data_IF_266727584101
#
_entry.id   IF_266727584101
#
_cell.length_a   1.000
_cell.length_b   1.000
_cell.length_c   1.000
_cell.angle_alpha   90.00
_cell.angle_beta   90.00
_cell.angle_gamma   90.00
#
_symmetry.space_group_name_H-M   'P 1'
#
loop_
_entity.id
_entity.type
_entity.pdbx_description
1 polymer ?
#
# COMPACT_ATOMS: atom_id res chain seq x y z
N UNK A 1 -28.39 -36.53 -26.48
CA UNK A 1 -28.13 -36.96 -25.05
C UNK A 1 -27.38 -35.74 -24.34
N UNK A 2 -28.49 -35.52 -23.27
CA UNK A 2 -28.03 -34.17 -22.51
C UNK A 2 -27.53 -34.99 -21.05
N UNK A 3 -26.29 -34.59 -21.28
CA UNK A 3 -25.43 -34.56 -19.74
C UNK A 3 -25.91 -33.79 -18.89
N UNK A 4 -26.64 -34.25 -17.79
CA UNK A 4 -27.21 -33.83 -16.94
C UNK A 4 -26.04 -33.00 -15.76
N UNK A 5 -26.01 -31.91 -16.11
CA UNK A 5 -24.77 -31.29 -14.92
C UNK A 5 -25.61 -30.71 -13.69
N UNK A 6 -24.96 -32.19 -13.19
CA UNK A 6 -24.99 -32.29 -11.10
C UNK A 6 -24.16 -31.08 -10.69
N UNK A 7 -25.38 -30.16 -9.98
CA UNK A 7 -25.14 -28.89 -9.35
C UNK A 7 -24.05 -29.13 -7.85
N UNK A 8 -23.19 -29.52 -7.78
CA UNK A 8 -22.95 -30.13 -6.64
C UNK A 8 -23.25 -28.32 -5.49
N UNK A 9 -23.50 -29.18 -4.05
CA UNK A 9 -24.09 -28.36 -3.22
C UNK A 9 -23.20 -26.82 -2.50
N UNK A 10 -22.02 -26.71 -2.77
CA UNK A 10 -21.45 -25.46 -2.03
C UNK A 10 -22.06 -24.37 -2.88
N UNK A 11 -22.32 -24.27 -4.26
CA UNK A 11 -22.86 -23.05 -4.74
C UNK A 11 -24.34 -22.50 -4.34
N UNK A 12 -25.20 -23.50 -3.97
CA UNK A 12 -26.54 -23.21 -3.74
C UNK A 12 -27.28 -21.99 -3.89
N UNK A 13 -26.64 -21.27 -2.20
CA UNK A 13 -27.42 -20.11 -1.73
C UNK A 13 -26.89 -18.80 -2.20
N UNK A 14 -25.59 -18.75 -3.33
CA UNK A 14 -25.65 -17.59 -4.01
C UNK A 14 -25.67 -18.20 -5.50
N UNK A 15 -26.13 -19.11 -5.67
CA UNK A 15 -27.04 -19.49 -6.86
C UNK A 15 -28.56 -19.10 -6.97
N UNK A 16 -29.07 -19.23 -5.62
CA UNK A 16 -30.23 -18.66 -5.75
C UNK A 16 -30.68 -17.16 -5.52
N UNK A 17 -29.67 -16.13 -5.71
CA UNK A 17 -29.25 -14.42 -5.79
C UNK A 17 -29.23 -14.42 -7.38
N UNK A 18 -28.14 -14.81 -7.87
CA UNK A 18 -27.73 -14.58 -9.11
C UNK A 18 -27.97 -14.89 -10.18
N UNK A 19 -29.29 -15.87 -9.88
CA UNK A 19 -29.72 -17.38 -10.97
C UNK A 19 -28.51 -18.26 -11.24
N UNK A 20 -28.63 -19.26 -12.04
CA UNK A 20 -27.63 -20.33 -12.53
C UNK A 20 -26.72 -20.02 -13.45
N UNK A 21 -27.02 -19.20 -14.50
CA UNK A 21 -26.22 -18.34 -14.96
C UNK A 21 -25.11 -17.34 -14.56
N UNK A 22 -25.13 -16.75 -13.79
CA UNK A 22 -24.30 -16.08 -13.07
C UNK A 22 -23.11 -17.19 -12.16
N UNK A 23 -23.17 -18.27 -11.48
CA UNK A 23 -22.97 -19.28 -11.20
C UNK A 23 -21.91 -19.64 -11.99
N UNK A 24 -22.79 -19.86 -13.44
CA UNK A 24 -21.42 -20.34 -14.14
C UNK A 24 -20.65 -19.70 -15.02
N UNK A 25 -20.97 -18.25 -14.92
CA UNK A 25 -20.14 -17.03 -15.50
C UNK A 25 -18.92 -16.55 -14.49
N UNK A 26 -19.14 -16.62 -13.39
CA UNK A 26 -18.13 -16.78 -12.01
C UNK A 26 -17.28 -18.09 -12.27
N UNK A 27 -17.82 -19.44 -12.35
CA UNK A 27 -17.24 -20.30 -12.41
C UNK A 27 -15.81 -20.76 -13.56
N UNK A 28 -16.55 -19.41 -14.52
CA UNK A 28 -15.25 -19.32 -15.86
C UNK A 28 -14.64 -18.30 -15.63
N UNK A 29 -14.78 -17.74 -15.11
CA UNK A 29 -14.12 -15.93 -14.57
C UNK A 29 -12.62 -16.66 -14.49
N UNK A 30 -11.90 -15.29 -14.64
CA UNK A 30 -10.41 -15.80 -14.29
C UNK A 30 -10.28 -14.17 -13.09
N UNK A 31 -9.71 -13.80 -12.24
CA UNK A 31 -9.78 -12.31 -11.58
C UNK A 31 -8.51 -12.49 -10.77
N UNK A 32 -7.69 -11.73 -11.31
CA UNK A 32 -6.62 -10.95 -10.42
C UNK A 32 -6.54 -9.85 -9.48
N UNK A 33 -5.81 -10.83 -8.21
CA UNK A 33 -6.02 -9.57 -7.22
C UNK A 33 -4.45 -9.25 -7.15
N UNK A 34 -4.00 -7.76 -7.10
CA UNK A 34 -3.05 -7.23 -7.08
C UNK A 34 -2.76 -6.62 -5.48
N UNK A 35 -2.00 -6.98 -4.95
CA UNK A 35 -2.06 -6.84 -3.41
C UNK A 35 -2.58 -8.18 -2.54
N UNK A 36 -1.44 -9.03 -1.63
CA UNK A 36 -2.45 -9.87 -0.53
C UNK A 36 -2.15 -9.47 0.50
N UNK A 37 -2.25 -7.91 0.90
CA UNK A 37 -2.14 -7.23 2.11
C UNK A 37 -3.94 -7.42 2.60
N UNK A 38 -3.91 -6.24 2.95
CA UNK A 38 -5.44 -5.97 4.16
C UNK A 38 -6.73 -6.36 3.27
N UNK A 39 -6.45 -6.00 2.35
CA UNK A 39 -8.08 -5.43 1.13
C UNK A 39 -8.03 -7.08 0.68
N UNK A 40 -6.36 -7.53 0.19
CA UNK A 40 -6.67 -8.55 -1.14
C UNK A 40 -7.10 -9.92 -0.47
N UNK A 41 -6.58 -10.28 0.85
CA UNK A 41 -6.53 -11.27 2.03
C UNK A 41 -8.72 -11.31 1.77
N UNK A 42 -9.49 -10.95 2.58
CA UNK A 42 -10.69 -10.88 2.37
C UNK A 42 -11.43 -10.74 0.87
N UNK A 43 -10.97 -9.95 0.38
CA UNK A 43 -11.28 -10.29 -1.08
C UNK A 43 -11.42 -11.89 -1.58
N UNK A 44 -9.69 -12.19 -1.36
CA UNK A 44 -9.42 -13.40 -2.24
C UNK A 44 -10.26 -14.36 -1.53
N UNK A 45 -10.35 -14.29 0.01
CA UNK A 45 -11.41 -15.65 0.56
C UNK A 45 -12.83 -15.78 0.26
N UNK A 46 -13.33 -14.01 -0.19
CA UNK A 46 -14.63 -14.13 -0.50
C UNK A 46 -15.18 -14.40 -2.49
N UNK A 47 -13.74 -14.42 -2.75
CA UNK A 47 -14.12 -14.85 -4.24
C UNK A 47 -13.86 -16.22 -4.95
N UNK A 48 -13.35 -17.09 -3.68
CA UNK A 48 -13.05 -18.09 -3.76
C UNK A 48 -13.94 -19.23 -3.24
N UNK A 49 -15.19 -18.55 -2.07
CA UNK A 49 -15.79 -19.06 -1.82
C UNK A 49 -17.43 -18.47 -2.82
N UNK A 50 -17.26 -18.06 -2.98
CA UNK A 50 -17.96 -17.56 -4.09
C UNK A 50 -18.15 -18.27 -5.69
N UNK A 51 -17.06 -18.82 -6.08
CA UNK A 51 -16.80 -19.85 -6.53
C UNK A 51 -15.94 -19.58 -8.19
N UNK A 52 -15.17 -18.71 -7.77
CA UNK A 52 -14.56 -17.79 -9.12
C UNK A 52 -13.71 -18.96 -9.82
N UNK A 53 -13.84 -19.16 -11.13
CA UNK A 53 -12.72 -20.27 -11.09
C UNK A 53 -11.56 -20.31 -11.24
N UNK A 54 -10.72 -19.01 -11.58
CA UNK A 54 -9.71 -18.59 -11.28
C UNK A 54 -9.15 -17.77 -10.74
N UNK A 55 -8.36 -17.43 -9.56
CA UNK A 55 -7.82 -16.14 -8.91
C UNK A 55 -6.06 -16.65 -9.13
N UNK A 56 -5.65 -15.37 -9.68
CA UNK A 56 -4.06 -15.19 -9.62
C UNK A 56 -4.16 -13.67 -8.64
N UNK A 57 -2.65 -13.70 -7.93
CA UNK A 57 -2.66 -13.28 -6.27
C UNK A 57 -1.25 -12.82 -7.20
N UNK A 58 -0.98 -11.58 -7.15
CA UNK A 58 -0.10 -10.77 -7.38
C UNK A 58 0.57 -9.77 -6.04
N UNK A 59 1.98 -10.33 -5.48
CA UNK A 59 2.55 -9.38 -4.41
C UNK A 59 3.93 -9.87 -4.22
N UNK A 60 4.50 -8.68 -4.07
CA UNK A 60 6.71 -9.46 -3.65
C UNK A 60 6.48 -9.50 -2.03
N UNK A 61 6.25 -9.11 -1.36
CA UNK A 61 6.30 -9.00 0.14
C UNK A 61 6.28 -10.49 0.81
N UNK A 62 6.91 -10.31 1.96
CA UNK A 62 6.52 -11.48 2.89
C UNK A 62 5.82 -11.47 3.83
N UNK A 63 5.10 -12.47 4.45
CA UNK A 63 4.55 -12.15 5.73
C UNK A 63 4.72 -11.50 7.00
N UNK A 64 4.61 -10.51 7.82
CA UNK A 64 5.33 -9.88 8.25
C UNK A 64 4.31 -10.20 10.18
N UNK A 65 4.87 -9.56 10.96
CA UNK A 65 4.11 -9.88 12.08
C UNK A 65 3.51 -8.81 12.88
N UNK A 66 3.80 -7.58 11.95
CA UNK A 66 2.96 -6.44 12.31
C UNK A 66 1.98 -6.17 10.90
N UNK A 67 1.89 -7.36 10.32
CA UNK A 67 0.26 -7.35 9.61
C UNK A 67 -0.59 -7.52 9.54
N UNK A 68 -0.37 -9.09 11.02
CA UNK A 68 -1.37 -10.48 10.93
C UNK A 68 -2.66 -9.75 11.53
N UNK A 69 -2.17 -8.44 12.20
CA UNK A 69 -3.90 -7.62 12.91
C UNK A 69 -5.04 -7.01 11.49
N UNK A 70 -4.35 -7.25 10.03
CA UNK A 70 -5.07 -6.93 9.36
C UNK A 70 -5.05 -7.77 8.08
N UNK A 71 -4.24 -8.38 8.02
CA UNK A 71 -4.19 -9.69 6.76
C UNK A 71 -4.27 -11.09 6.93
N UNK A 72 -5.28 -11.54 7.07
CA UNK A 72 -6.51 -12.43 7.71
C UNK A 72 -5.90 -13.65 6.86
N UNK A 73 -5.60 -13.91 5.89
CA UNK A 73 -5.18 -15.18 4.59
C UNK A 73 -4.17 -15.17 5.80
N UNK A 74 -3.29 -14.86 6.39
CA UNK A 74 -1.70 -14.98 6.71
C UNK A 74 -1.67 -15.02 8.08
N UNK A 75 -0.72 -16.39 8.62
CA UNK A 75 -1.08 -17.02 9.96
C UNK A 75 0.76 -16.63 10.83
N UNK A 76 1.12 -16.53 11.85
CA UNK A 76 2.03 -16.39 12.80
C UNK A 76 3.04 -17.55 12.18
N UNK A 77 2.67 -18.65 11.89
CA UNK A 77 3.57 -19.91 11.32
C UNK A 77 4.08 -19.82 10.15
N UNK A 78 3.66 -18.42 9.14
CA UNK A 78 3.74 -18.36 8.26
C UNK A 78 4.79 -17.03 7.57
N UNK A 79 5.01 -16.57 8.98
CA UNK A 79 5.72 -14.85 8.92
C UNK A 79 7.49 -15.27 7.91
N UNK A 80 7.53 -14.79 7.45
CA UNK A 80 8.60 -14.51 6.51
C UNK A 80 8.67 -15.57 4.95
N UNK A 81 7.22 -15.70 4.95
CA UNK A 81 6.75 -16.57 3.63
C UNK A 81 6.16 -15.65 2.67
N UNK A 82 6.65 -15.49 1.65
CA UNK A 82 5.43 -15.10 0.17
C UNK A 82 4.39 -14.89 0.70
N UNK A 83 3.81 -13.65 1.04
CA UNK A 83 2.21 -13.48 1.04
C UNK A 83 1.04 -14.27 -0.14
N UNK A 84 1.65 -14.46 -1.14
CA UNK A 84 0.58 -15.36 -2.10
C UNK A 84 1.03 -16.57 -1.83
N UNK A 85 2.06 -17.09 -1.69
CA UNK A 85 2.33 -18.52 -1.30
C UNK A 85 1.24 -18.93 -0.13
N UNK A 86 1.47 -17.99 1.48
CA UNK A 86 0.81 -18.01 2.37
C UNK A 86 -0.59 -18.02 1.99
N UNK A 87 -1.13 -17.12 1.38
CA UNK A 87 -2.69 -16.82 1.24
C UNK A 87 -3.27 -18.02 0.48
N UNK A 88 -2.67 -18.54 -0.81
CA UNK A 88 -2.62 -20.10 -1.71
C UNK A 88 -3.08 -21.09 -0.75
N UNK A 89 -1.83 -21.25 0.12
CA UNK A 89 -2.23 -22.36 1.42
C UNK A 89 -3.15 -22.44 1.89
N UNK A 90 -3.46 -20.78 2.52
CA UNK A 90 -4.77 -20.90 3.47
C UNK A 90 -5.76 -21.54 2.15
N UNK A 91 -6.13 -20.90 1.11
CA UNK A 91 -7.50 -21.19 0.26
C UNK A 91 -7.37 -22.67 0.11
N UNK A 92 -6.14 -23.08 0.11
CA UNK A 92 -6.21 -24.69 -0.96
C UNK A 92 -6.87 -25.31 0.41
N UNK A 93 -6.33 -25.14 1.97
CA UNK A 93 -6.66 -25.87 3.35
C UNK A 93 -8.08 -26.59 3.01
N UNK A 94 -8.85 -25.40 2.82
CA UNK A 94 -10.83 -25.49 2.30
C UNK A 94 -10.79 -26.56 1.11
N UNK A 95 -9.63 -26.82 0.45
CA UNK A 95 -9.87 -27.75 -0.95
C UNK A 95 -10.16 -29.22 -0.52
N UNK A 96 -11.45 -30.03 -0.58
CA UNK A 96 -11.68 -31.16 0.35
C UNK A 96 -11.12 -32.28 -1.08
N UNK A 97 -10.14 -32.02 -1.73
CA UNK A 97 -9.69 -32.80 -2.46
C UNK A 97 -7.92 -33.74 -2.01
N UNK A 98 -7.98 -32.88 -0.71
CA UNK A 98 -6.59 -33.57 0.24
C UNK A 98 -6.82 -34.38 1.30
N UNK A 99 -8.51 -34.29 1.86
CA UNK A 99 -9.28 -35.24 2.75
C UNK A 99 -9.19 -36.67 2.38
N UNK A 100 -9.42 -37.09 1.00
CA UNK A 100 -9.73 -38.25 0.34
C UNK A 100 -8.41 -39.32 0.63
N UNK A 101 -7.11 -38.76 0.49
CA UNK A 101 -5.88 -39.65 0.73
C UNK A 101 -5.48 -40.55 1.95
N UNK A 102 -6.21 -40.33 3.52
CA UNK A 102 -5.73 -40.69 4.23
C UNK A 102 -7.19 -41.32 4.97
N UNK A 103 -7.62 -42.89 4.22
CA UNK A 103 -8.94 -43.70 4.65
C UNK A 103 -8.49 -44.53 5.92
N UNK A 104 -6.99 -43.99 6.53
CA UNK A 104 -6.79 -45.22 7.48
C UNK A 104 -7.10 -44.12 9.45
N UNK A 105 -7.40 -42.97 8.85
CA UNK A 105 -7.41 -42.21 10.25
C UNK A 105 -8.69 -42.02 10.99
N UNK A 106 -9.82 -42.78 10.89
CA UNK A 106 -11.17 -42.60 11.93
C UNK A 106 -10.70 -42.00 13.13
N UNK A 107 -10.72 -40.81 13.49
CA UNK A 107 -11.13 -40.27 14.46
C UNK A 107 -10.33 -38.85 14.53
N UNK A 108 -11.57 -37.97 14.50
CA UNK A 108 -11.62 -36.38 14.86
C UNK A 108 -11.47 -35.75 13.35
N UNK A 109 -12.26 -35.92 12.78
CA UNK A 109 -12.76 -35.15 11.69
C UNK A 109 -13.83 -33.95 12.71
N UNK A 110 -12.83 -32.86 12.59
CA UNK A 110 -13.82 -31.18 13.17
C UNK A 110 -14.13 -31.13 11.72
N UNK A 111 -15.39 -31.11 11.39
CA UNK A 111 -15.65 -30.76 9.91
C UNK A 111 -15.90 -28.83 10.13
N UNK A 112 -14.55 -28.68 8.90
CA UNK A 112 -13.74 -27.77 8.58
C UNK A 112 -14.78 -27.34 7.68
N UNK A 113 -15.84 -26.15 7.80
CA UNK A 113 -16.40 -25.45 6.68
C UNK A 113 -15.41 -25.48 5.38
N UNK A 114 -15.94 -26.15 4.14
CA UNK A 114 -15.21 -26.52 2.80
C UNK A 114 -16.06 -24.73 1.88
N UNK A 115 -14.53 -24.33 1.89
CA UNK A 115 -14.67 -23.22 0.90
C UNK A 115 -14.77 -24.60 -0.76
N UNK A 116 -14.85 -23.94 -1.57
CA UNK A 116 -15.06 -24.23 -2.91
C UNK A 116 -13.92 -24.78 -3.69
N UNK A 117 -14.17 -26.65 -3.38
CA UNK A 117 -12.61 -27.17 -4.38
C UNK A 117 -12.50 -26.75 -5.93
N UNK A 118 -12.78 -25.81 -6.51
CA UNK A 118 -12.56 -25.65 -7.94
C UNK A 118 -11.73 -24.66 -8.53
N UNK A 119 -11.75 -23.51 -7.53
CA UNK A 119 -10.31 -22.52 -7.88
C UNK A 119 -9.43 -23.12 -8.45
N UNK A 120 -8.59 -22.64 -9.46
CA UNK A 120 -7.07 -22.43 -9.93
C UNK A 120 -6.41 -21.25 -9.31
N UNK A 121 -5.50 -21.83 -8.49
CA UNK A 121 -4.70 -20.37 -7.96
C UNK A 121 -3.92 -20.37 -8.25
N UNK A 122 -2.90 -19.18 -8.97
CA UNK A 122 -1.73 -18.60 -9.73
C UNK A 122 -0.94 -17.62 -8.61
N UNK A 123 -0.08 -17.74 -8.11
CA UNK A 123 1.10 -17.14 -7.66
C UNK A 123 1.94 -16.49 -8.33
N UNK A 124 2.14 -15.30 -8.42
CA UNK A 124 2.51 -14.45 -8.95
C UNK A 124 3.30 -13.22 -7.78
N UNK A 125 5.04 -14.19 -7.36
CA UNK A 125 5.72 -13.79 -6.05
C UNK A 125 6.32 -12.49 -6.57
N UNK A 126 5.84 -11.33 -7.06
CA UNK A 126 6.53 -10.08 -7.20
C UNK A 126 6.04 -8.98 -7.28
N UNK A 127 6.64 -8.09 -6.84
CA UNK A 127 6.03 -6.29 -7.32
C UNK A 127 5.41 -6.65 -8.54
N UNK A 128 4.42 -5.84 -8.76
CA UNK A 128 3.62 -5.53 -10.57
C UNK A 128 5.03 -4.09 -11.16
N UNK A 129 5.47 -4.66 -12.06
CA UNK A 129 6.50 -3.67 -13.01
C UNK A 129 5.63 -2.97 -14.60
N UNK A 130 5.82 -2.26 -14.95
CA UNK A 130 5.24 -2.01 -15.67
C UNK A 130 5.77 -3.12 -17.28
N UNK A 131 6.45 -3.32 -16.97
CA UNK A 131 6.78 -4.60 -17.95
C UNK A 131 6.19 -5.79 -17.92
N UNK A 132 5.91 -6.08 -16.94
CA UNK A 132 5.22 -7.25 -16.81
C UNK A 132 3.36 -7.32 -16.60
N UNK A 133 3.15 -5.88 -16.09
CA UNK A 133 1.76 -5.81 -15.92
C UNK A 133 0.91 -6.39 -17.29
N UNK A 134 1.17 -5.80 -18.33
CA UNK A 134 0.38 -6.55 -19.56
C UNK A 134 0.43 -7.63 -19.55
N UNK A 135 1.00 -8.17 -19.56
CA UNK A 135 1.48 -10.43 -19.65
C UNK A 135 0.77 -10.53 -18.45
N UNK A 136 0.43 -10.36 -17.58
CA UNK A 136 -0.09 -10.94 -16.15
C UNK A 136 -1.69 -10.68 -16.52
N UNK A 137 -2.03 -9.28 -17.17
CA UNK A 137 -3.20 -8.74 -16.53
C UNK A 137 -4.07 -9.48 -17.83
N UNK A 138 -2.95 -9.87 -19.04
CA UNK A 138 -3.75 -10.36 -20.50
C UNK A 138 -4.48 -11.42 -20.38
N UNK A 139 -4.17 -12.40 -19.28
CA UNK A 139 -4.74 -13.66 -18.85
C UNK A 139 -5.86 -13.33 -17.69
N UNK A 140 -6.42 -12.55 -17.59
CA UNK A 140 -7.49 -11.90 -16.41
C UNK A 140 -8.49 -11.52 -17.27
N UNK A 141 -9.84 -11.59 -16.25
CA UNK A 141 -11.07 -11.09 -16.87
C UNK A 141 -11.56 -9.91 -15.84
N UNK A 142 -11.06 -9.58 -15.27
CA UNK A 142 -11.03 -8.74 -13.90
C UNK A 142 -9.98 -8.66 -13.29
N UNK A 143 -9.80 -6.88 -12.96
CA UNK A 143 -8.66 -6.63 -12.14
C UNK A 143 -9.19 -6.17 -10.71
N UNK A 144 -8.71 -6.64 -9.72
CA UNK A 144 -8.47 -5.90 -8.14
C UNK A 144 -7.66 -5.12 -7.71
N UNK A 145 -7.57 -4.09 -7.81
CA UNK A 145 -6.89 -3.36 -7.41
C UNK A 145 -7.00 -3.38 -5.47
N UNK A 146 -6.14 -3.76 -4.96
CA UNK A 146 -5.89 -4.01 -3.37
C UNK A 146 -4.32 -3.09 -3.01
N UNK A 147 -3.94 -2.36 -3.66
CA UNK A 147 -2.77 -2.20 -3.38
C UNK A 147 -2.71 -0.48 -2.41
N UNK A 148 -2.11 -0.51 -1.44
CA UNK A 148 -1.62 0.88 -0.83
C UNK A 148 -0.78 2.20 -1.49
N UNK A 149 -0.10 2.14 -2.66
CA UNK A 149 0.43 2.72 -3.31
C UNK A 149 0.18 3.47 -4.23
N UNK A 150 0.20 4.81 -4.63
CA UNK A 150 -0.51 5.66 -5.84
C UNK A 150 0.32 5.53 -6.80
N UNK A 151 1.13 5.17 -7.31
CA UNK A 151 2.07 4.69 -8.33
C UNK A 151 1.81 3.86 -8.95
N UNK A 152 2.27 2.01 -7.73
CA UNK A 152 0.88 0.87 -8.44
C UNK A 152 -0.71 1.20 -8.83
N UNK A 153 -1.15 1.92 -8.46
CA UNK A 153 -2.49 2.23 -8.47
C UNK A 153 -2.83 2.68 -9.76
N UNK A 154 -1.90 3.78 -10.43
CA UNK A 154 -2.05 4.25 -11.77
C UNK A 154 -1.55 3.46 -12.66
N UNK A 155 -0.30 2.48 -12.69
CA UNK A 155 -0.19 1.28 -13.56
C UNK A 155 -1.00 0.14 -13.77
N UNK A 156 -1.84 -0.23 -12.56
CA UNK A 156 -2.80 -1.36 -12.23
C UNK A 156 -4.46 -0.50 -13.20
N UNK A 157 -4.40 1.04 -13.14
CA UNK A 157 -5.16 1.04 -13.56
C UNK A 157 -5.23 1.56 -15.78
N UNK A 158 -4.21 2.40 -15.64
CA UNK A 158 -3.76 2.30 -17.22
C UNK A 158 -3.52 0.68 -17.80
N UNK A 159 -2.67 -0.12 -17.15
CA UNK A 159 -2.74 -1.36 -17.91
C UNK A 159 -4.12 -2.05 -17.86
N UNK A 160 -4.89 -1.72 -17.31
CA UNK A 160 -6.49 -2.18 -17.17
C UNK A 160 -7.22 -1.91 -18.17
N UNK A 161 -7.15 -0.20 -18.47
CA UNK A 161 -7.98 0.41 -19.52
C UNK A 161 -6.88 -0.33 -21.19
N UNK A 162 -6.07 -0.43 -21.10
CA UNK A 162 -5.13 -0.67 -22.45
C UNK A 162 -5.55 -2.11 -22.68
N UNK A 163 -5.61 -2.63 -22.01
CA UNK A 163 -5.82 -4.17 -22.15
C UNK A 163 -7.66 -4.62 -21.86
N UNK A 164 -8.39 -3.45 -22.47
CA UNK A 164 -10.11 -3.70 -21.84
C UNK A 164 -10.17 -4.46 -20.73
N UNK A 165 -9.69 -4.19 -19.82
CA UNK A 165 -10.23 -5.20 -18.13
C UNK A 165 -10.95 -4.46 -17.57
N UNK A 166 -12.02 -4.78 -16.95
CA UNK A 166 -12.58 -3.76 -16.11
C UNK A 166 -11.82 -3.97 -14.26
N UNK A 167 -11.89 -2.52 -13.79
CA UNK A 167 -11.42 -2.73 -12.59
C UNK A 167 -12.36 -2.28 -11.49
N UNK A 168 -11.86 -2.84 -10.60
CA UNK A 168 -12.11 -2.93 -9.20
C UNK A 168 -11.21 -2.09 -8.07
N UNK A 169 -11.34 -1.04 -7.59
CA UNK A 169 -10.49 0.10 -6.88
C UNK A 169 -10.70 0.69 -5.76
N UNK A 170 -10.07 -0.38 -4.25
CA UNK A 170 -10.23 -0.03 -3.10
C UNK A 170 -9.09 0.46 -2.85
N UNK A 171 -9.00 1.50 -1.43
CA UNK A 171 -8.20 1.82 -0.32
C UNK A 171 -8.88 2.03 1.00
N UNK A 172 -7.58 2.10 1.80
CA UNK A 172 -8.49 2.32 3.17
C UNK A 172 -6.85 2.56 4.28
N UNK A 173 -7.32 3.70 4.36
CA UNK A 173 -6.24 4.18 5.44
C UNK A 173 -6.35 4.99 6.73
N UNK A 174 -6.29 4.68 8.09
CA UNK A 174 -6.93 4.62 9.48
C UNK A 174 -8.44 4.72 9.79
N UNK A 175 -9.74 5.52 9.67
CA UNK A 175 -10.60 4.67 10.08
C UNK A 175 -11.52 4.91 8.68
N UNK A 176 -11.10 5.47 7.02
CA UNK A 176 -11.73 5.68 5.66
C UNK A 176 -11.40 4.57 5.36
N UNK A 177 -12.36 4.38 4.08
CA UNK A 177 -12.34 3.67 2.98
C UNK A 177 -12.77 4.21 1.95
N UNK A 178 -12.14 3.75 0.06
CA UNK A 178 -12.90 4.02 -0.79
C UNK A 178 -12.67 2.72 -1.42
N UNK A 179 -14.05 2.80 -2.40
CA UNK A 179 -14.44 1.58 -3.51
C UNK A 179 -14.79 2.32 -4.48
N UNK A 180 -14.12 2.12 -5.80
CA UNK A 180 -14.66 2.40 -7.22
C UNK A 180 -14.66 1.32 -7.89
N UNK A 181 -15.85 1.29 -9.24
CA UNK A 181 -15.68 0.65 -10.16
C UNK A 181 -15.04 1.28 -11.38
N UNK A 182 -13.79 0.87 -11.83
CA UNK A 182 -13.50 1.90 -13.36
C UNK A 182 -13.05 0.61 -14.37
N UNK A 183 -13.55 1.57 -15.16
CA UNK A 183 -13.18 1.21 -16.78
C UNK A 183 -14.30 -0.38 -17.01
N UNK A 184 -15.45 0.30 -16.45
CA UNK A 184 -16.79 -0.43 -17.01
C UNK A 184 -18.20 0.46 -17.27
N UNK A 185 -18.45 -0.03 -18.44
CA UNK A 185 -17.86 -1.42 -19.00
C UNK A 185 -16.46 -1.01 -19.91
N UNK A 186 -15.55 -1.85 -20.36
CA UNK A 186 -14.65 -1.88 -20.33
C UNK A 186 -14.68 -1.65 -22.10
N UNK A 187 -14.37 -0.38 -22.58
CA UNK A 187 -14.13 -0.23 -24.11
C UNK A 187 -12.72 0.35 -24.45
N UNK A 188 -12.06 0.32 -25.88
CA UNK A 188 -11.14 1.18 -25.89
C UNK A 188 -11.14 2.49 -26.05
N UNK A 189 -9.39 3.24 -25.64
CA UNK A 189 -9.18 4.13 -25.37
C UNK A 189 -9.95 5.09 -26.72
N UNK A 190 -10.65 6.53 -26.08
CA UNK A 190 -11.32 7.06 -27.91
C UNK A 190 -12.41 7.15 -27.61
N UNK A 191 -13.11 5.39 -27.24
CA UNK A 191 -14.61 5.12 -26.90
C UNK A 191 -15.55 6.06 -25.56
N UNK A 192 -16.51 6.88 -26.00
CA UNK A 192 -17.16 7.67 -24.60
C UNK A 192 -18.04 6.70 -24.25
N UNK A 193 -18.93 5.70 -24.63
CA UNK A 193 -19.72 4.71 -24.19
C UNK A 193 -18.68 4.13 -23.24
N UNK A 194 -17.23 3.81 -22.97
CA UNK A 194 -16.59 3.12 -21.79
C UNK A 194 -16.68 3.67 -20.10
N UNK A 195 -16.28 2.97 -19.61
CA UNK A 195 -16.32 3.75 -17.74
C UNK A 195 -15.10 4.34 -17.93
N UNK A 196 -15.23 5.50 -16.93
CA UNK A 196 -13.66 6.50 -16.36
C UNK A 196 -12.76 5.49 -16.01
N UNK A 197 -11.63 5.54 -16.15
CA UNK A 197 -10.54 5.06 -15.24
C UNK A 197 -10.45 6.17 -14.26
N UNK A 198 -9.16 5.28 -13.42
CA UNK A 198 -8.56 5.96 -12.44
C UNK A 198 -7.78 7.57 -12.88
N UNK A 199 -7.33 7.93 -13.96
CA UNK A 199 -6.72 9.09 -14.29
C UNK A 199 -8.02 9.86 -14.83
N UNK A 200 -9.31 9.89 -14.93
CA UNK A 200 -10.38 10.37 -14.76
C UNK A 200 -10.98 11.04 -13.92
N UNK A 201 -10.64 10.49 -12.68
CA UNK A 201 -11.21 9.78 -10.98
C UNK A 201 -10.40 11.26 -10.21
N UNK A 202 -8.95 10.98 -10.66
CA UNK A 202 -7.62 11.32 -10.27
C UNK A 202 -6.45 11.92 -11.00
N UNK A 203 -6.63 12.61 -11.50
CA UNK A 203 -5.74 13.44 -12.80
C UNK A 203 -4.83 13.66 -12.34
N UNK A 204 -4.17 13.96 -11.05
CA UNK A 204 -3.22 14.33 -10.57
C UNK A 204 -2.73 13.62 -9.24
N UNK A 205 -1.78 12.79 -8.69
CA UNK A 205 -1.65 12.35 -8.03
C UNK A 205 -1.44 13.43 -6.38
N UNK A 206 -1.65 12.59 -5.07
CA UNK A 206 -1.59 13.49 -4.38
C UNK A 206 -0.09 14.14 -3.89
N UNK A 207 0.10 15.33 -3.67
CA UNK A 207 1.07 15.61 -2.94
C UNK A 207 2.10 14.93 -2.33
N UNK A 208 3.70 14.63 -2.64
CA UNK A 208 4.24 13.29 -1.82
C UNK A 208 4.05 13.55 -0.19
N UNK A 209 4.38 14.63 0.08
CA UNK A 209 3.86 14.94 1.55
C UNK A 209 2.63 14.60 2.18
N UNK A 210 1.36 14.44 1.32
CA UNK A 210 0.20 13.40 1.87
C UNK A 210 0.12 12.05 1.65
N UNK A 211 1.42 11.44 1.30
CA UNK A 211 0.80 10.07 0.87
C UNK A 211 1.57 9.43 2.23
N UNK A 212 0.84 8.76 3.05
CA UNK A 212 1.17 7.94 4.38
C UNK A 212 1.11 6.44 3.87
N UNK A 213 1.84 5.50 3.94
CA UNK A 213 1.89 4.44 3.87
C UNK A 213 0.95 3.99 5.08
N UNK A 214 0.28 2.83 5.22
CA UNK A 214 -0.52 2.09 6.06
C UNK A 214 0.37 1.28 7.11
N UNK A 215 1.19 1.43 7.32
CA UNK A 215 2.59 1.47 8.49
C UNK A 215 2.66 2.77 8.91
N UNK A 216 2.87 3.88 8.66
CA UNK A 216 2.75 5.22 9.27
C UNK A 216 1.76 5.63 9.69
N UNK A 217 0.76 5.49 8.78
CA UNK A 217 -0.31 6.13 8.97
C UNK A 217 -1.81 5.44 9.83
N UNK A 218 -1.15 3.98 10.13
CA UNK A 218 -1.92 2.96 10.97
C UNK A 218 -3.12 3.03 9.87
N UNK A 219 -3.76 1.68 10.09
CA UNK A 219 -4.98 1.47 9.84
C UNK A 219 -5.60 0.32 10.95
N UNK A 220 -6.85 0.80 10.84
CA UNK A 220 -7.88 -0.30 11.81
C UNK A 220 -8.36 -1.28 10.90
N UNK A 221 -7.61 -2.76 11.53
CA UNK A 221 -7.88 -4.05 10.19
C UNK A 221 -9.51 -4.18 9.82
N UNK A 222 -10.91 -4.01 10.82
CA UNK A 222 -12.08 -4.09 10.21
C UNK A 222 -12.36 -2.59 9.13
N UNK A 223 -11.94 -1.75 9.37
CA UNK A 223 -12.02 -0.90 8.01
C UNK A 223 -11.47 -1.14 6.91
N UNK A 224 -10.54 -1.90 7.00
CA UNK A 224 -9.92 -2.33 5.18
C UNK A 224 -10.07 -4.10 4.90
N UNK A 225 -10.80 -4.99 6.21
CA UNK A 225 -11.23 -5.88 5.91
C UNK A 225 -12.79 -5.49 5.11
N UNK A 226 -13.93 -4.43 5.84
CA UNK A 226 -14.86 -4.31 5.09
C UNK A 226 -14.93 -3.67 3.68
N UNK A 227 -13.59 -2.74 3.45
CA UNK A 227 -13.14 -2.54 2.35
C UNK A 227 -12.70 -3.56 1.27
N UNK A 228 -12.27 -4.64 1.12
CA UNK A 228 -11.89 -6.17 0.67
C UNK A 228 -12.81 -7.07 0.45
N UNK A 229 -14.14 -6.79 1.54
CA UNK A 229 -15.59 -7.49 1.60
C UNK A 229 -16.27 -6.69 0.15
N UNK A 230 -15.99 -6.07 0.75
CA UNK A 230 -16.92 -4.74 -0.65
C UNK A 230 -16.59 -5.36 -1.87
N UNK A 231 -15.03 -5.09 -2.39
CA UNK A 231 -14.09 -4.74 -3.24
C UNK A 231 -14.71 -6.60 -4.12
N UNK A 232 -14.71 -7.35 -3.14
CA UNK A 232 -15.34 -8.91 -3.63
C UNK A 232 -16.98 -8.98 -4.14
N UNK A 233 -17.58 -8.33 -3.19
CA UNK A 233 -19.06 -8.22 -3.60
C UNK A 233 -19.04 -7.01 -5.07
N UNK A 234 -18.28 -6.44 -5.77
CA UNK A 234 -18.73 -5.56 -6.49
C UNK A 234 -17.73 -6.47 -7.87
N UNK A 235 -16.72 -7.25 -7.12
CA UNK A 235 -16.46 -8.45 -8.06
C UNK A 235 -17.36 -9.05 -9.05
N UNK A 236 -18.07 -9.68 -8.28
CA UNK A 236 -19.06 -10.46 -8.53
C UNK A 236 -20.08 -9.98 -9.13
N UNK A 237 -20.53 -8.35 -8.66
CA UNK A 237 -21.42 -7.75 -9.52
C UNK A 237 -21.16 -7.76 -11.12
N UNK A 238 -19.83 -7.29 -10.79
CA UNK A 238 -19.17 -7.15 -12.54
C UNK A 238 -19.37 -8.16 -13.39
N UNK A 239 -18.78 -8.98 -12.55
CA UNK A 239 -18.82 -10.45 -13.59
C UNK A 239 -20.30 -11.38 -13.70
N UNK A 240 -21.28 -10.86 -13.37
CA UNK A 240 -22.63 -11.42 -13.14
C UNK A 240 -23.75 -9.87 -13.92
N UNK A 241 -23.40 -9.16 -13.51
CA UNK A 241 -24.66 -8.53 -14.09
C UNK A 241 -23.92 -7.25 -14.79
N UNK A 242 -24.86 -6.33 -16.00
CA UNK A 242 -24.90 -5.33 -16.66
C UNK A 242 -24.12 -4.10 -15.44
N UNK A 243 -23.58 -3.34 -16.41
CA UNK A 243 -22.57 -2.53 -16.20
C UNK A 243 -23.45 -1.27 -15.46
N UNK A 244 -23.28 -0.75 -14.13
CA UNK A 244 -24.23 0.29 -13.32
C UNK A 244 -23.26 1.44 -13.38
N UNK A 245 -23.72 2.78 -13.60
CA UNK A 245 -23.40 3.54 -13.49
C UNK A 245 -22.42 4.05 -12.51
N UNK A 246 -21.20 4.68 -13.25
CA UNK A 246 -20.08 4.93 -12.40
C UNK A 246 -20.25 5.50 -10.83
N UNK A 247 -19.60 5.38 -9.83
CA UNK A 247 -19.84 5.77 -8.62
C UNK A 247 -18.59 5.34 -7.57
N UNK A 248 -18.02 6.46 -6.89
CA UNK A 248 -17.01 6.15 -5.88
C UNK A 248 -17.45 6.24 -4.39
N UNK A 249 -17.33 5.48 -3.76
CA UNK A 249 -18.08 4.98 -2.41
C UNK A 249 -17.23 4.85 -1.13
N UNK A 250 -17.30 5.98 -0.47
CA UNK A 250 -16.85 6.28 1.03
C UNK A 250 -17.18 6.10 2.03
N UNK A 251 -16.24 4.83 2.49
CA UNK A 251 -16.91 4.65 4.34
C UNK A 251 -15.90 5.56 5.53
N UNK A 252 -16.41 5.74 5.73
CA UNK A 252 -15.72 6.37 7.24
C UNK A 252 -16.39 6.01 8.36
N UNK A 253 -15.88 4.73 9.54
CA UNK A 253 -16.00 4.43 10.67
C UNK A 253 -16.91 5.36 11.39
N UNK A 254 -16.21 6.34 11.63
CA UNK A 254 -16.95 7.01 12.80
C UNK A 254 -17.95 8.10 12.42
N UNK A 255 -18.48 8.06 11.14
CA UNK A 255 -18.97 9.08 10.16
C UNK A 255 -20.94 8.42 10.57
N UNK A 256 -21.70 9.19 10.80
CA UNK A 256 -23.32 8.80 10.68
C UNK A 256 -23.74 9.40 8.73
N UNK A 257 -24.05 9.11 8.28
CA UNK A 257 -23.99 7.44 7.34
C UNK A 257 -22.63 7.73 7.59
N UNK A 258 -22.54 5.81 7.91
CA UNK A 258 -21.20 5.17 7.54
C UNK A 258 -20.74 5.10 6.18
N UNK A 259 -21.76 5.15 5.27
CA UNK A 259 -21.08 4.84 3.42
C UNK A 259 -22.10 6.46 3.08
N UNK A 260 -21.12 6.82 1.60
CA UNK A 260 -21.40 8.04 1.15
C UNK A 260 -20.88 7.50 -0.31
N UNK A 261 -22.15 7.93 -1.37
CA UNK A 261 -21.71 7.58 -2.38
C UNK A 261 -21.66 8.86 -3.51
N UNK A 262 -20.53 9.06 -4.03
CA UNK A 262 -20.20 10.13 -4.75
C UNK A 262 -20.78 9.45 -6.74
N UNK A 263 -21.22 10.29 -7.04
CA UNK A 263 -21.41 9.95 -8.73
C UNK A 263 -20.26 10.36 -9.79
N UNK A 264 -19.88 9.60 -10.72
CA UNK A 264 -18.99 10.24 -11.02
C UNK A 264 -19.30 10.32 -12.59
N UNK A 265 -18.31 11.42 -13.13
CA UNK A 265 -18.83 11.72 -14.57
C UNK A 265 -17.49 10.40 -15.50
N UNK A 266 -17.82 10.28 -16.91
CA UNK A 266 -17.83 9.39 -17.73
C UNK A 266 -16.63 9.90 -18.19
N UNK A 267 -15.87 9.21 -18.82
CA UNK A 267 -14.39 9.54 -19.62
C UNK A 267 -14.20 11.00 -19.54
N UNK A 268 -12.68 11.56 -19.58
CA UNK A 268 -12.63 12.76 -19.41
C UNK A 268 -11.91 12.45 -21.19
N UNK A 269 -12.17 13.75 -22.10
CA UNK A 269 -11.85 13.82 -23.36
C UNK A 269 -10.54 13.99 -23.55
N UNK A 270 -9.94 14.78 -22.65
CA UNK A 270 -7.99 14.66 -22.81
C UNK A 270 -7.74 13.53 -21.77
N UNK A 271 -7.84 12.77 -20.95
CA UNK A 271 -7.01 12.00 -20.43
C UNK A 271 -6.33 10.85 -20.94
N UNK A 272 -5.17 10.84 -20.51
CA UNK A 272 -3.96 10.61 -20.83
C UNK A 272 -3.96 9.33 -21.13
N UNK A 273 -4.96 8.47 -20.88
CA UNK A 273 -4.91 7.03 -21.42
C UNK A 273 -6.25 6.38 -22.02
N UNK A 274 -7.08 6.78 -21.58
CA UNK A 274 -8.53 6.24 -21.99
C UNK A 274 -9.17 7.38 -22.91
N UNK A 275 -8.46 8.88 -23.45
CA UNK A 275 -8.91 9.57 -24.39
C UNK A 275 -8.49 9.20 -26.18
N UNK A 276 -9.14 9.68 -26.96
CA UNK A 276 -8.93 9.95 -28.47
C UNK A 276 -7.34 9.59 -28.64
N UNK A 277 -7.10 10.67 -27.87
CA UNK A 277 -5.24 10.53 -28.05
C UNK A 277 -4.33 10.25 -26.97
N UNK A 278 -4.40 9.37 -26.47
CA UNK A 278 -3.62 8.86 -25.41
C UNK A 278 -2.01 9.12 -25.33
N UNK A 279 -1.30 9.88 -24.40
CA UNK A 279 -0.35 9.72 -24.22
C UNK A 279 0.44 8.42 -23.53
N UNK A 280 -0.08 7.45 -22.72
CA UNK A 280 0.12 6.81 -22.15
C UNK A 280 -0.33 5.19 -22.85
N UNK A 281 0.42 5.06 -23.68
CA UNK A 281 0.25 3.31 -24.50
C UNK A 281 0.82 2.61 -24.43
N UNK A 282 0.79 1.13 -24.71
CA UNK A 282 1.44 -0.02 -24.36
C UNK A 282 3.30 -0.30 -24.27
N UNK A 283 2.98 0.30 -25.61
CA UNK A 283 4.75 0.88 -25.88
C UNK A 283 5.24 1.75 -24.91
N UNK A 284 4.54 2.78 -24.62
CA UNK A 284 5.43 4.05 -23.67
C UNK A 284 5.48 3.22 -22.12
N UNK A 285 4.15 2.34 -22.08
CA UNK A 285 4.06 1.64 -20.32
C UNK A 285 5.65 0.37 -20.44
N UNK A 286 5.33 -0.32 -21.52
CA UNK A 286 6.34 -1.53 -21.71
C UNK A 286 8.34 -0.84 -21.40
N UNK A 287 8.03 0.07 -22.59
CA UNK A 287 9.36 0.84 -22.59
C UNK A 287 10.09 1.95 -21.33
N UNK A 288 9.45 1.30 -20.52
CA UNK A 288 9.18 2.32 -19.11
C UNK A 288 9.81 3.75 -19.45
N UNK A 289 9.50 4.37 -20.61
CA UNK A 289 8.77 5.75 -20.86
C UNK A 289 8.07 6.40 -19.93
N UNK A 290 7.15 5.79 -19.28
CA UNK A 290 6.17 6.34 -18.29
C UNK A 290 6.84 5.90 -16.82
N UNK A 291 7.21 7.00 -16.29
CA UNK A 291 7.55 6.52 -14.96
C UNK A 291 6.71 6.56 -13.83
N UNK A 292 6.02 6.02 -13.08
CA UNK A 292 5.07 6.15 -12.26
C UNK A 292 4.86 6.85 -11.10
N UNK A 293 6.78 5.79 -10.06
CA UNK A 293 7.14 6.75 -8.90
C UNK A 293 7.38 8.50 -9.35
N UNK A 294 8.46 8.29 -10.34
CA UNK A 294 8.36 10.16 -10.72
C UNK A 294 6.71 11.38 -11.26
N UNK A 295 6.09 10.33 -11.43
CA UNK A 295 4.72 11.13 -11.50
C UNK A 295 3.95 11.23 -10.81
N UNK A 296 4.21 10.34 -9.49
CA UNK A 296 3.32 10.45 -8.12
C UNK A 296 4.21 11.22 -7.03
N UNK A 297 5.20 11.75 -7.69
CA UNK A 297 6.25 12.93 -6.93
C UNK A 297 7.39 12.16 -5.80
N UNK A 298 7.34 10.46 -6.11
CA UNK A 298 8.45 9.94 -5.97
C UNK A 298 10.16 10.65 -6.71
N UNK A 299 10.83 10.88 -6.30
CA UNK A 299 12.11 11.33 -6.54
C UNK A 299 12.41 9.34 -7.11
N UNK A 300 13.38 9.43 -8.40
CA UNK A 300 14.28 8.71 -8.96
C UNK A 300 15.04 7.66 -7.91
N UNK A 301 14.93 7.68 -6.75
CA UNK A 301 16.05 7.57 -5.51
C UNK A 301 15.05 6.64 -4.75
N UNK A 302 15.34 5.56 -4.91
CA UNK A 302 14.92 4.59 -3.77
C UNK A 302 15.10 5.16 -2.19
N UNK A 303 14.27 5.40 -1.11
CA UNK A 303 14.18 5.61 0.16
C UNK A 303 15.96 5.01 0.83
N UNK A 304 16.65 4.41 0.37
CA UNK A 304 17.76 4.19 0.50
C UNK A 304 19.00 4.43 0.29
N UNK A 305 18.49 5.58 -0.54
CA UNK A 305 19.78 6.45 -1.90
C UNK A 305 19.91 7.32 -1.35
N UNK A 306 18.99 8.24 -0.30
CA UNK A 306 18.92 9.41 0.04
C UNK A 306 20.03 10.18 0.24
N UNK A 307 20.72 9.70 1.42
CA UNK A 307 22.08 10.33 1.96
C UNK A 307 23.15 8.81 1.15
N UNK A 308 24.16 9.66 1.55
CA UNK A 308 25.52 9.38 0.85
C UNK A 308 25.68 7.98 2.40
N UNK A 309 26.62 6.84 1.68
CA UNK A 309 26.72 5.78 3.16
C UNK A 309 27.51 6.17 4.57
N UNK A 310 28.31 6.98 4.25
CA UNK A 310 28.69 7.85 5.54
C UNK A 310 28.07 8.96 5.76
N UNK A 311 27.19 8.92 5.59
CA UNK A 311 25.60 9.58 6.05
C UNK A 311 25.09 9.17 7.07
N UNK A 312 24.85 7.84 6.87
CA UNK A 312 24.37 6.40 7.02
C UNK A 312 24.96 5.93 8.76
N UNK A 313 24.34 5.33 9.48
CA UNK A 313 25.00 4.22 10.75
C UNK A 313 24.07 2.73 11.10
N UNK A 314 25.04 2.24 11.40
CA UNK A 314 24.28 1.08 11.46
C UNK A 314 23.63 0.69 12.93
N UNK A 315 22.31 0.43 13.18
CA UNK A 315 21.96 0.13 14.26
C UNK A 315 22.97 -0.24 15.52
N UNK A 316 24.04 -1.25 15.17
CA UNK A 316 24.73 -1.71 15.88
C UNK A 316 26.18 -0.76 16.42
N UNK A 317 26.59 0.04 15.51
CA UNK A 317 27.60 1.01 15.38
C UNK A 317 27.09 2.24 16.27
N UNK A 318 25.95 2.60 15.96
CA UNK A 318 24.96 3.79 16.89
C UNK A 318 25.05 2.89 18.29
N UNK A 319 24.93 1.69 19.02
CA UNK A 319 24.74 1.42 20.01
C UNK A 319 26.16 1.39 20.58
N UNK A 320 27.09 1.11 19.85
CA UNK A 320 28.39 1.48 20.31
C UNK A 320 28.87 2.37 20.39
N UNK A 321 28.44 3.85 19.72
CA UNK A 321 29.18 5.07 19.77
C UNK A 321 28.00 5.68 21.00
N UNK A 322 27.13 5.08 21.38
CA UNK A 322 26.13 5.79 22.57
C UNK A 322 26.35 5.37 23.87
N UNK A 323 27.38 4.17 23.86
CA UNK A 323 28.16 3.52 24.97
C UNK A 323 29.05 3.80 24.98
N UNK A 324 29.88 4.57 24.38
CA UNK A 324 31.55 4.76 24.96
C UNK A 324 31.44 6.45 25.33
N UNK A 325 31.88 6.44 26.56
CA UNK A 325 32.26 7.23 27.34
C UNK A 325 33.48 8.62 27.03
N UNK A 326 34.29 8.23 25.59
CA UNK A 326 35.00 9.27 25.13
C UNK A 326 34.70 9.76 24.32
N UNK A 327 33.86 9.98 23.64
CA UNK A 327 33.11 11.12 22.71
C UNK A 327 31.52 11.58 23.44
N UNK A 328 31.63 12.90 23.24
CA UNK A 328 30.59 13.97 23.80
C UNK A 328 29.14 13.23 23.57
N UNK A 329 28.21 13.14 24.13
CA UNK A 329 26.77 12.43 23.94
C UNK A 329 26.53 13.43 22.70
N UNK A 330 25.76 11.82 22.30
CA UNK A 330 25.41 12.08 20.56
C UNK A 330 23.79 12.62 21.09
N UNK A 331 23.37 13.98 20.34
CA UNK A 331 21.94 13.90 20.49
C UNK A 331 21.24 13.23 19.09
N UNK A 332 20.24 12.56 19.80
CA UNK A 332 19.61 11.87 19.28
C UNK A 332 17.85 12.35 18.87
N UNK A 333 17.36 12.67 18.15
CA UNK A 333 16.31 12.75 17.48
C UNK A 333 15.66 12.14 16.96
N UNK A 334 14.40 12.07 16.97
CA UNK A 334 13.15 10.82 17.16
C UNK A 334 12.13 11.60 16.07
N UNK A 335 12.59 11.26 14.92
CA UNK A 335 11.40 12.29 13.90
C UNK A 335 9.96 11.79 13.45
N UNK A 336 9.67 9.99 14.70
CA UNK A 336 8.36 9.81 14.58
C UNK A 336 7.76 10.39 14.92
N UNK A 337 5.84 10.22 14.71
CA UNK A 337 4.88 11.38 15.18
C UNK A 337 4.87 11.03 16.62
N UNK A 338 4.66 11.76 17.17
CA UNK A 338 4.58 12.14 19.58
C UNK A 338 3.81 10.76 19.71
N UNK A 339 2.67 10.08 18.90
CA UNK A 339 2.35 9.19 19.54
C UNK A 339 2.77 8.15 19.55
N UNK A 340 3.66 8.05 18.56
CA UNK A 340 4.78 6.58 18.20
C UNK A 340 5.89 6.53 19.25
N UNK A 341 6.11 7.71 19.35
CA UNK A 341 7.34 8.26 20.76
C UNK A 341 7.15 7.86 21.95
N UNK A 342 5.66 8.07 22.47
CA UNK A 342 5.14 7.98 23.25
C UNK A 342 5.23 6.00 23.60
N UNK A 343 5.22 5.43 23.05
CA UNK A 343 4.80 3.81 23.23
C UNK A 343 6.22 3.45 23.55
N UNK A 344 7.37 3.96 22.75
CA UNK A 344 8.80 3.24 23.33
C UNK A 344 9.51 4.81 22.13
N UNK A 345 10.76 5.09 23.26
CA UNK A 345 11.77 5.63 22.78
C UNK A 345 13.39 5.37 22.84
N UNK A 346 14.17 5.46 22.13
CA UNK A 346 15.46 5.45 22.59
C UNK A 346 16.01 6.53 24.03
N UNK A 347 16.51 6.59 24.85
CA UNK A 347 16.80 6.60 25.97
C UNK A 347 17.59 8.19 25.70
N UNK A 348 17.19 9.32 26.25
CA UNK A 348 17.65 11.02 26.18
C UNK A 348 17.74 11.49 24.79
N UNK A 349 16.53 10.37 23.75
CA UNK A 349 15.89 11.01 22.42
C UNK A 349 15.17 12.34 22.71
N UNK A 350 15.15 13.33 21.68
CA UNK A 350 14.55 14.35 21.57
C UNK A 350 13.02 14.01 20.73
N UNK A 351 12.26 14.13 20.85
CA UNK A 351 11.06 14.22 19.98
C UNK A 351 10.69 15.07 18.71
N UNK A 352 10.64 14.97 17.52
CA UNK A 352 10.84 16.34 16.41
C UNK A 352 10.17 15.42 15.59
N UNK A 353 8.95 15.46 15.58
CA UNK A 353 7.87 14.69 14.17
C UNK A 353 8.48 15.37 13.32
N UNK A 354 8.57 14.41 11.97
CA UNK A 354 8.68 14.66 10.63
C UNK A 354 7.99 15.53 10.14
N UNK A 355 6.29 16.11 10.38
CA UNK A 355 5.31 16.51 10.12
C UNK A 355 5.70 17.88 10.47
N UNK A 356 6.43 17.94 11.70
CA UNK A 356 6.85 19.48 11.98
C UNK A 356 7.80 20.06 11.33
N UNK A 357 8.29 19.28 10.98
CA UNK A 357 10.15 19.42 9.95
C UNK A 357 9.58 20.04 8.82
N UNK A 358 8.72 19.28 8.30
CA UNK A 358 8.57 19.95 6.85
C UNK A 358 7.24 20.94 6.50
N UNK A 359 6.66 20.86 7.92
CA UNK A 359 5.14 22.19 7.83
C UNK A 359 5.93 23.62 7.54
N UNK A 360 7.37 23.62 8.27
CA UNK A 360 8.04 24.97 8.01
C UNK A 360 8.49 25.14 6.79
N UNK A 361 8.43 24.44 5.53
CA UNK A 361 8.99 24.99 4.71
C UNK A 361 8.18 25.86 3.68
N UNK A 362 6.53 26.05 4.38
CA UNK A 362 5.59 27.02 3.53
C UNK A 362 5.58 28.44 4.13
N UNK A 363 6.20 29.03 4.42
CA UNK A 363 6.09 30.60 5.81
C UNK A 363 7.14 30.78 5.01
N UNK A 364 7.24 31.23 3.09
CA UNK A 364 8.09 31.98 2.78
C UNK A 364 7.56 33.67 3.23
N UNK A 365 7.49 34.05 4.22
CA UNK A 365 7.08 35.13 4.69
C UNK A 365 7.84 36.27 3.29
N UNK A 366 6.55 36.85 3.05
CA UNK A 366 6.61 38.08 2.43
C UNK A 366 6.72 38.73 2.60
N UNK A 367 8.07 39.49 2.94
CA UNK A 367 8.89 40.88 3.81
C UNK A 367 8.64 41.45 2.13
N UNK A 368 7.46 42.25 2.50
CA UNK A 368 7.85 43.99 2.40
C UNK A 368 9.19 44.99 2.88
N UNK A 369 9.66 44.79 1.70
CA UNK A 369 11.10 45.25 1.99
C UNK A 369 11.26 46.88 1.96
N UNK A 370 11.40 47.04 3.55
CA UNK A 370 11.12 48.59 3.79
C UNK A 370 13.41 48.81 3.43
N UNK A 371 13.51 50.12 2.59
CA UNK A 371 14.96 49.48 2.34
C UNK A 371 15.87 50.93 2.64
N UNK A 372 15.44 50.63 4.27
CA UNK A 372 16.26 51.65 5.09
C UNK A 372 16.66 50.98 6.44
N UNK A 373 17.54 50.03 6.63
CA UNK A 373 18.27 49.32 7.79
C UNK A 373 18.93 48.03 7.52
N UNK A 374 20.53 48.38 7.38
CA UNK A 374 21.68 47.41 7.86
C UNK A 374 21.88 46.84 8.58
N UNK A 375 20.54 45.94 8.87
CA UNK A 375 20.72 44.79 10.15
C UNK A 375 21.37 43.37 9.24
N UNK A 376 22.11 42.93 9.45
CA UNK A 376 22.43 41.55 9.14
C UNK A 376 21.19 40.55 9.33
N UNK A 377 20.91 39.67 8.37
CA UNK A 377 19.81 38.92 8.23
C UNK A 377 20.72 37.68 9.36
N UNK A 378 20.58 37.63 10.60
CA UNK A 378 20.72 36.83 11.32
C UNK A 378 19.87 35.59 11.22
N UNK A 379 20.55 34.32 10.34
CA UNK A 379 19.76 33.13 10.52
C UNK A 379 19.06 32.17 11.40
N UNK A 380 17.91 33.08 11.35
CA UNK A 380 16.83 32.78 12.44
C UNK A 380 16.69 31.04 12.25
N UNK A 381 17.13 30.40 13.31
CA UNK A 381 16.86 28.98 13.45
C UNK A 381 15.76 28.45 13.69
N UNK A 382 14.73 27.49 12.92
CA UNK A 382 13.39 27.20 12.99
C UNK A 382 12.54 26.82 14.57
N UNK A 383 12.10 27.24 14.76
CA UNK A 383 11.27 26.85 16.28
C UNK A 383 11.03 25.79 17.07
N UNK A 384 10.92 24.99 15.62
CA UNK A 384 10.79 23.28 16.02
C UNK A 384 12.43 22.91 16.30
N UNK A 385 13.82 23.54 16.00
CA UNK A 385 14.91 22.83 16.80
C UNK A 385 15.16 22.78 17.96
N UNK A 386 15.84 21.26 18.50
CA UNK A 386 15.86 21.33 19.80
C UNK A 386 17.08 22.16 19.87
N UNK A 387 16.32 23.51 21.41
CA UNK A 387 18.10 23.72 22.17
C UNK A 387 19.44 23.20 22.28
N UNK A 388 19.30 21.45 22.54
CA UNK A 388 20.45 20.98 22.87
C UNK A 388 21.41 20.96 21.28
N UNK A 389 20.86 21.03 20.11
CA UNK A 389 21.32 21.00 19.13
C UNK A 389 22.01 22.39 18.92
N UNK A 390 21.61 23.79 19.40
CA UNK A 390 22.38 24.98 19.46
C UNK A 390 23.35 25.47 20.18
N UNK A 391 23.07 24.55 21.51
CA UNK A 391 24.05 24.11 22.72
C UNK A 391 25.20 23.82 22.63
N UNK A 392 25.16 22.25 21.71
CA UNK A 392 26.31 21.39 21.84
C UNK A 392 26.55 21.57 20.51
N UNK A 393 27.35 22.40 19.49
CA UNK A 393 27.55 22.42 18.08
C UNK A 393 28.41 21.45 17.41
N UNK A 394 29.44 20.79 18.62
CA UNK A 394 30.17 19.65 18.39
C UNK A 394 29.66 18.44 18.17
N UNK A 395 28.63 18.79 19.22
CA UNK A 395 28.03 16.68 19.12
C UNK A 395 27.37 16.52 18.08
N UNK A 396 27.67 14.87 18.19
CA UNK A 396 26.88 14.23 16.92
C UNK A 396 25.53 14.40 16.58
N UNK A 397 24.87 14.59 15.98
CA UNK A 397 23.34 13.81 15.45
C UNK A 397 23.11 12.73 15.02
N UNK A 398 22.39 12.08 15.73
CA UNK A 398 21.55 10.54 15.15
C UNK A 398 20.07 10.66 14.84
N UNK A 399 19.63 10.35 13.90
CA UNK A 399 18.14 10.49 13.84
C UNK A 399 17.82 9.51 13.14
N UNK A 400 16.60 9.29 13.85
CA UNK A 400 16.04 7.99 14.12
C UNK A 400 14.66 8.07 13.98
N UNK A 401 13.71 7.24 12.77
CA UNK A 401 12.69 6.91 12.68
C UNK A 401 12.28 5.65 12.77
N UNK A 402 11.02 5.46 12.27
CA UNK A 402 10.79 3.82 12.45
C UNK A 402 11.12 2.72 11.45
N UNK A 403 11.54 3.15 10.17
CA UNK A 403 12.31 2.27 8.94
C UNK A 403 13.15 2.84 8.38
N UNK A 404 13.60 3.81 8.54
CA UNK A 404 15.03 4.55 8.01
C UNK A 404 14.74 5.27 6.95
N UNK A 405 13.65 5.65 6.51
CA UNK A 405 12.85 6.99 5.55
C UNK A 405 12.83 8.11 5.93
N UNK A 406 12.00 8.29 6.79
CA UNK A 406 11.60 9.97 7.30
C UNK A 406 12.95 10.35 7.82
N UNK A 407 13.95 9.32 8.82
CA UNK A 407 15.12 9.84 9.11
C UNK A 407 16.20 10.55 7.97
N UNK A 408 16.10 9.58 7.06
CA UNK A 408 17.26 10.33 5.46
C UNK A 408 16.58 12.01 5.10
N UNK A 409 15.05 11.79 5.33
CA UNK A 409 14.70 13.15 4.99
C UNK A 409 14.69 14.74 6.29
N UNK A 410 15.13 13.81 7.32
CA UNK A 410 14.89 15.00 8.30
C UNK A 410 16.62 15.68 8.44
N UNK A 411 17.59 14.24 8.06
CA UNK A 411 18.98 14.74 7.53
C UNK A 411 19.38 15.48 6.75
N UNK A 412 19.04 15.46 5.58
CA UNK A 412 18.84 16.48 4.38
C UNK A 412 18.33 17.80 5.08
N UNK A 413 17.55 17.70 5.71
CA UNK A 413 16.81 19.71 6.10
C UNK A 413 17.49 20.04 7.22
N UNK A 414 17.82 19.10 8.42
CA UNK A 414 19.05 19.47 9.43
C UNK A 414 20.61 20.10 8.59
N UNK A 415 21.33 19.38 7.40
CA UNK A 415 22.08 19.85 6.82
C UNK A 415 21.86 21.06 5.87
N UNK A 416 20.63 21.23 5.65
CA UNK A 416 20.28 22.19 4.64
C UNK A 416 20.05 23.77 5.78
N UNK A 417 19.88 23.48 7.14
CA UNK A 417 19.64 24.66 8.02
C UNK A 417 21.55 24.89 8.06
N UNK A 418 22.94 24.51 7.62
CA UNK A 418 23.76 24.18 7.70
C UNK A 418 23.98 24.08 9.26
N UNK A 419 23.60 23.24 10.15
CA UNK A 419 23.78 22.34 10.81
C UNK A 419 25.08 21.36 11.23
N UNK A 420 25.55 20.97 10.21
CA UNK A 420 26.98 20.06 10.18
C UNK A 420 28.36 20.77 9.86
N UNK A 421 28.15 22.55 9.82
CA UNK A 421 29.45 22.94 9.73
C UNK A 421 30.08 23.00 10.65
N UNK A 422 31.57 22.67 10.44
CA UNK A 422 32.28 22.90 11.63
C UNK A 422 32.77 20.96 11.72
N UNK A 423 32.40 20.36 10.54
CA UNK A 423 32.99 18.85 10.84
C UNK A 423 31.48 18.20 11.57
N UNK A 424 30.81 18.96 12.23
CA UNK A 424 29.32 18.29 12.61
C UNK A 424 28.96 16.85 12.22
N UNK A 425 29.01 15.68 12.56
CA UNK A 425 28.33 14.13 12.24
C UNK A 425 26.95 14.61 12.34
N UNK A 426 26.38 14.83 11.65
CA UNK A 426 24.37 14.30 11.46
C UNK A 426 24.57 13.34 10.51
N UNK A 427 23.89 12.60 10.96
CA UNK A 427 23.28 10.95 10.33
C UNK A 427 22.08 10.09 10.54
N UNK A 428 21.62 9.41 9.62
CA UNK A 428 20.36 8.36 9.94
C UNK A 428 21.12 7.38 10.75
N UNK A 429 19.99 6.71 11.67
CA UNK A 429 19.89 5.11 11.74
C UNK A 429 19.66 4.18 10.87
N UNK A 430 20.23 3.30 9.86
CA UNK A 430 19.57 2.59 8.98
C UNK A 430 18.85 1.67 9.36
N UNK A 431 17.77 1.86 8.49
CA UNK A 431 16.32 0.87 8.64
C UNK A 431 15.55 1.03 9.90
N UNK A 432 15.55 2.31 10.61
CA UNK A 432 15.43 2.94 11.57
C UNK A 432 15.39 1.66 13.41
N UNK A 433 14.06 2.34 13.81
CA UNK A 433 13.89 0.83 15.01
C UNK A 433 13.42 0.16 14.65
N UNK A 434 13.19 -0.45 13.76
CA UNK A 434 13.02 -1.83 12.90
C UNK A 434 13.78 -2.29 13.24
N UNK A 435 15.30 -1.73 12.43
CA UNK A 435 15.98 -2.62 12.49
C UNK A 435 17.23 -2.79 13.75
N UNK A 436 16.91 -1.65 14.32
CA UNK A 436 17.43 -1.88 15.87
C UNK A 436 16.65 -2.78 17.16
N UNK A 437 15.67 -3.07 16.48
CA UNK A 437 15.15 -4.15 17.50
C UNK A 437 15.26 -5.55 16.70
N UNK A 438 15.79 -5.44 15.59
CA UNK A 438 16.17 -6.92 14.89
C UNK A 438 17.53 -7.14 15.80
N UNK A 439 18.33 -6.36 16.04
CA UNK A 439 19.74 -6.31 15.70
C UNK A 439 20.78 -6.21 16.77
N UNK A 440 19.61 -5.33 17.95
CA UNK A 440 20.61 -5.00 19.09
C UNK A 440 19.49 -5.17 20.12
N UNK A 441 18.40 -4.83 20.28
CA UNK A 441 17.27 -4.95 21.16
C UNK A 441 15.91 -5.78 20.33
N UNK A 442 16.04 -7.23 20.86
CA UNK A 442 15.01 -8.17 20.27
C UNK A 442 13.62 -7.75 21.50
N UNK A 443 13.94 -7.28 22.40
CA UNK A 443 13.21 -6.91 23.61
C UNK A 443 12.17 -5.49 23.15
N UNK A 444 12.33 -4.84 22.40
CA UNK A 444 11.81 -3.66 21.59
C UNK A 444 10.79 -3.51 21.22
N UNK A 445 9.54 -2.68 22.05
CA UNK A 445 8.15 -3.14 21.43
C UNK A 445 8.07 -2.70 19.48
N UNK A 446 7.17 -3.64 19.00
CA UNK A 446 6.70 -3.76 17.77
C UNK A 446 5.06 -3.15 17.94
N UNK A 447 5.10 -2.15 16.81
CA UNK A 447 3.55 -1.44 16.67
C UNK A 447 3.45 -1.23 15.39
#
# INVERSE_FOLDING_TARGET
MGRSISLEPTGSSIANIIAPLGQLKLRSSKVLIVGAGGLGCPAALYLAGAGVGTLGLVDGDEVDVSNLHRQVLHRTANVGKRKVDSAIEYLREYDPRLIRKDKKKKKRQTNMYRLNPHPTYIAHPAHLTPQDAPSIFAAYDLILDCTDNPATRYLISDTAVLLHKPLVSASALRTEGQLTVLNNPPQPPGDPSGGPCYRCVFPRPPPPTSILSCADGGIVGPVVGTMGVLQALEAIKVLTTPPTPPALHIFSAYSSPLFRTIKLRSRRPNCAVCSAQPTVTLETLQSGSTDYVFFCGGGSVSPEALLAPDERISPQDYQQSSSSSADPAGIVIDVREKVQFDICSLENSINVPISTILSSSSSSTTTTTNPNTNNKAEDLLPPWLPSEITTSPTSPIYVVCRQGNDSQVAVKKLKALGLDRGGRRIVDVMGGLRAYRRVVDPGWPEY
#
